data_IF_847267911918
#
_entry.id   IF_847267911918
#
_cell.length_a   1.000
_cell.length_b   1.000
_cell.length_c   1.000
_cell.angle_alpha   90.00
_cell.angle_beta   90.00
_cell.angle_gamma   90.00
#
_symmetry.space_group_name_H-M   'P 1'
#
loop_
_entity.id
_entity.type
_entity.pdbx_description
1 polymer ?
#
# COMPACT_ATOMS: atom_id res chain seq x y z
N UNK A 1 -14.32 22.31 -28.31
CA UNK A 1 -13.92 23.98 -26.97
C UNK A 1 -13.07 23.01 -26.91
N UNK A 2 -11.22 23.66 -27.21
CA UNK A 2 -10.23 23.22 -26.99
C UNK A 2 -9.77 23.53 -25.57
N UNK A 3 -9.46 22.61 -24.70
CA UNK A 3 -8.48 22.69 -23.09
C UNK A 3 -7.52 22.95 -23.82
N UNK A 4 -6.77 23.73 -23.47
CA UNK A 4 -5.67 24.15 -24.02
C UNK A 4 -4.30 24.42 -22.39
N UNK A 5 -4.57 22.78 -22.11
CA UNK A 5 -3.56 22.44 -21.18
C UNK A 5 -2.08 23.28 -21.03
N UNK A 6 -1.81 24.52 -20.96
CA UNK A 6 -0.83 24.92 -20.61
C UNK A 6 -0.38 24.31 -19.90
N UNK A 7 0.58 23.37 -19.95
CA UNK A 7 2.25 22.98 -19.23
C UNK A 7 2.87 24.10 -19.55
N UNK A 8 2.78 25.00 -18.25
CA UNK A 8 4.09 26.08 -17.94
C UNK A 8 4.90 25.49 -17.58
N UNK A 9 6.20 25.05 -18.51
CA UNK A 9 7.17 24.15 -18.14
C UNK A 9 8.16 25.48 -17.23
N UNK A 10 7.65 25.04 -15.93
CA UNK A 10 8.33 25.67 -14.77
C UNK A 10 9.31 24.49 -15.07
N UNK A 11 10.33 25.09 -14.93
CA UNK A 11 11.96 24.13 -15.34
C UNK A 11 12.14 23.99 -13.11
N UNK A 12 11.87 22.77 -12.95
CA UNK A 12 11.82 23.00 -11.56
C UNK A 12 13.08 23.25 -11.12
N UNK A 13 13.35 23.72 -10.22
CA UNK A 13 14.31 24.00 -9.36
C UNK A 13 15.42 23.15 -9.48
N UNK A 14 16.68 22.56 -9.37
CA UNK A 14 17.88 21.31 -9.59
C UNK A 14 17.63 20.92 -8.19
N UNK A 15 17.20 21.72 -7.14
CA UNK A 15 17.01 21.07 -5.71
C UNK A 15 16.03 20.55 -5.15
N UNK A 16 14.86 20.96 -5.96
CA UNK A 16 13.62 20.39 -5.74
C UNK A 16 13.66 18.99 -6.89
N UNK A 17 14.16 18.73 -7.40
CA UNK A 17 14.16 17.46 -8.80
C UNK A 17 14.00 16.23 -7.89
N UNK A 18 13.57 15.09 -8.50
CA UNK A 18 13.67 14.31 -8.09
C UNK A 18 15.00 13.45 -8.36
N UNK A 19 16.06 12.93 -6.89
CA UNK A 19 16.85 12.49 -6.83
C UNK A 19 17.04 10.80 -7.39
N UNK A 20 16.57 10.26 -8.26
CA UNK A 20 16.44 9.22 -8.90
C UNK A 20 17.81 8.73 -9.78
N UNK A 21 18.57 7.39 -8.98
CA UNK A 21 20.01 7.42 -9.30
C UNK A 21 20.55 7.20 -10.64
N UNK A 22 19.41 6.72 -11.20
CA UNK A 22 19.96 5.67 -12.62
C UNK A 22 19.90 6.76 -13.75
N UNK A 23 18.78 7.54 -13.86
CA UNK A 23 18.68 8.80 -14.63
C UNK A 23 18.02 9.96 -14.09
N UNK A 24 18.97 11.53 -14.86
CA UNK A 24 18.57 12.24 -14.37
C UNK A 24 16.73 12.28 -14.82
N UNK A 25 15.90 13.13 -13.14
CA UNK A 25 14.66 12.89 -13.36
C UNK A 25 13.93 14.58 -13.32
N UNK A 26 13.42 14.94 -14.63
CA UNK A 26 12.88 16.40 -14.60
C UNK A 26 12.09 16.62 -13.44
N UNK A 27 11.02 15.68 -13.03
CA UNK A 27 9.74 16.26 -12.40
C UNK A 27 10.26 16.04 -10.40
N UNK A 28 9.32 16.87 -10.15
CA UNK A 28 9.38 17.67 -8.83
C UNK A 28 9.47 16.44 -7.71
N UNK A 29 10.08 16.32 -6.45
CA UNK A 29 9.93 15.02 -5.53
C UNK A 29 8.89 15.75 -5.04
N UNK A 30 7.87 14.42 -4.89
CA UNK A 30 6.57 14.27 -3.89
C UNK A 30 6.74 15.26 -2.86
N UNK A 31 5.87 15.30 -1.92
CA UNK A 31 4.95 16.25 -0.56
C UNK A 31 4.74 14.57 0.20
N UNK A 32 5.00 14.77 1.50
CA UNK A 32 4.38 13.63 1.87
C UNK A 32 3.26 14.30 3.13
N UNK A 33 2.50 13.92 3.99
CA UNK A 33 1.64 14.67 4.60
C UNK A 33 1.58 15.65 5.46
N UNK A 34 2.77 15.38 5.78
CA UNK A 34 3.56 16.77 6.97
C UNK A 34 4.41 17.39 6.31
N UNK A 35 4.18 17.70 4.65
CA UNK A 35 4.74 18.94 4.13
C UNK A 35 6.10 18.45 3.95
N UNK A 36 6.81 17.52 4.29
CA UNK A 36 8.15 17.50 3.63
C UNK A 36 8.08 17.29 2.22
N UNK A 37 9.45 16.87 1.63
CA UNK A 37 9.64 16.68 0.26
C UNK A 37 10.48 15.08 0.63
N UNK A 38 9.64 14.07 -0.18
CA UNK A 38 10.16 12.66 -0.32
C UNK A 38 11.38 12.79 -1.37
N UNK A 39 12.07 11.69 -1.28
CA UNK A 39 13.64 12.06 -2.40
C UNK A 39 13.44 11.43 -3.61
N UNK A 40 12.17 11.41 -3.72
CA UNK A 40 11.69 10.72 -4.84
C UNK A 40 10.43 11.36 -6.11
N UNK A 41 10.06 12.05 -7.07
CA UNK A 41 8.75 12.29 -7.47
C UNK A 41 7.95 10.83 -7.25
N UNK A 42 6.32 11.39 -7.42
CA UNK A 42 5.15 10.88 -7.47
C UNK A 42 5.37 9.33 -8.20
N UNK A 43 5.70 9.83 -9.77
CA UNK A 43 6.06 8.52 -10.46
C UNK A 43 7.69 7.08 -9.90
N UNK A 44 8.41 7.99 -9.35
CA UNK A 44 9.18 6.83 -9.32
C UNK A 44 8.60 6.45 -7.93
N UNK A 45 8.17 7.27 -6.76
CA UNK A 45 7.56 6.51 -5.63
C UNK A 45 6.90 5.26 -6.11
N UNK A 46 5.94 5.58 -7.14
CA UNK A 46 5.07 4.03 -7.03
C UNK A 46 5.69 3.51 -7.88
N UNK A 47 6.93 3.63 -9.00
CA UNK A 47 7.46 2.44 -8.97
C UNK A 47 8.28 1.42 -7.92
N UNK A 48 8.99 2.17 -7.38
CA UNK A 48 9.39 1.31 -6.42
C UNK A 48 8.72 0.93 -5.16
N UNK A 49 7.68 1.23 -4.72
CA UNK A 49 6.73 0.41 -4.58
C UNK A 49 6.05 -0.60 -4.86
N UNK A 50 6.12 -0.67 -5.84
CA UNK A 50 5.64 -1.41 -6.76
C UNK A 50 7.02 -3.15 -7.03
N UNK A 51 8.02 -2.52 -7.32
CA UNK A 51 9.61 -3.49 -7.33
C UNK A 51 9.39 -4.03 -5.56
N UNK A 52 9.34 -3.30 -4.62
CA UNK A 52 9.49 -3.64 -3.11
C UNK A 52 8.04 -4.77 -2.92
N UNK A 53 6.77 -4.54 -3.32
CA UNK A 53 5.67 -5.28 -3.25
C UNK A 53 6.00 -6.56 -4.20
N UNK A 54 6.90 -6.65 -5.34
CA UNK A 54 7.34 -7.37 -6.15
C UNK A 54 8.12 -8.28 -5.44
N UNK A 55 9.11 -7.74 -5.03
CA UNK A 55 10.19 -8.13 -4.18
C UNK A 55 9.87 -9.27 -3.23
N UNK A 56 8.98 -8.54 -2.00
CA UNK A 56 8.12 -8.55 -1.43
C UNK A 56 7.48 -10.07 -1.36
N UNK A 57 6.83 -10.03 -2.39
CA UNK A 57 5.70 -11.43 -2.93
C UNK A 57 6.97 -12.82 -3.04
N UNK A 58 7.69 -13.00 -3.78
CA UNK A 58 8.91 -13.25 -4.08
C UNK A 58 9.47 -14.16 -3.16
N UNK A 59 9.57 -13.54 -2.12
CA UNK A 59 10.19 -13.76 -0.62
C UNK A 59 9.12 -14.51 -0.23
N UNK A 60 7.58 -14.45 -0.13
CA UNK A 60 6.72 -15.18 0.56
C UNK A 60 7.10 -16.19 -0.28
N UNK A 61 6.73 -16.70 -1.27
CA UNK A 61 6.16 -17.79 -2.74
C UNK A 61 7.51 -18.69 -1.97
N UNK A 62 8.66 -18.14 -1.86
CA UNK A 62 10.11 -18.68 -1.92
C UNK A 62 9.87 -19.72 0.02
N UNK A 63 10.00 -18.67 0.60
CA UNK A 63 9.23 -19.23 2.26
C UNK A 63 8.15 -20.44 2.17
N UNK A 64 7.60 -20.05 1.54
CA UNK A 64 6.03 -21.23 1.47
C UNK A 64 6.85 -22.52 0.89
N UNK A 65 7.39 -22.26 -0.60
CA UNK A 65 8.42 -23.52 -0.96
C UNK A 65 9.28 -24.40 -0.12
N UNK A 66 9.59 -23.77 0.78
CA UNK A 66 10.58 -24.16 1.82
C UNK A 66 9.73 -25.20 2.63
N UNK A 67 8.73 -24.55 3.33
CA UNK A 67 8.18 -25.01 4.44
C UNK A 67 6.98 -26.22 3.85
N UNK A 68 7.00 -26.54 2.43
CA UNK A 68 6.34 -27.25 1.70
C UNK A 68 7.48 -28.71 1.71
N UNK A 69 8.62 -28.29 1.03
CA UNK A 69 9.64 -29.04 0.84
C UNK A 69 10.02 -30.05 2.12
N UNK A 70 10.59 -29.20 3.09
CA UNK A 70 10.50 -29.45 4.50
C UNK A 70 9.76 -30.37 4.89
N UNK A 71 8.26 -30.25 4.62
CA UNK A 71 7.07 -31.15 5.37
C UNK A 71 6.88 -32.76 4.42
N UNK A 72 7.30 -32.13 3.34
CA UNK A 72 7.19 -33.58 2.15
C UNK A 72 8.42 -34.33 2.38
N UNK A 73 9.68 -33.81 2.73
CA UNK A 73 11.08 -34.28 3.41
C UNK A 73 10.73 -35.68 4.67
N UNK A 74 9.66 -34.24 5.45
CA UNK A 74 9.40 -35.40 6.78
C UNK A 74 8.69 -36.23 6.83
N UNK A 75 7.46 -36.01 5.93
CA UNK A 75 6.72 -37.71 5.31
C UNK A 75 7.11 -38.33 4.81
N UNK A 76 8.55 -38.21 4.65
CA UNK A 76 9.09 -40.04 4.05
C UNK A 76 9.71 -40.34 4.94
N UNK A 77 9.51 -40.35 6.76
CA UNK A 77 9.47 -41.19 7.33
C UNK A 77 8.21 -41.72 8.00
N UNK A 78 8.40 -43.02 8.82
CA UNK A 78 7.19 -43.68 9.17
C UNK A 78 5.45 -44.50 7.85
N UNK A 79 6.10 -45.56 7.13
CA UNK A 79 4.90 -46.08 6.56
C UNK A 79 3.28 -46.18 7.44
N UNK A 80 3.12 -45.56 8.20
CA UNK A 80 2.06 -46.01 9.24
C UNK A 80 1.05 -44.97 8.99
N UNK A 81 -0.07 -44.56 9.35
CA UNK A 81 -0.72 -43.10 9.83
C UNK A 81 -1.00 -42.46 8.35
N UNK A 82 -1.69 -42.79 7.43
CA UNK A 82 -1.94 -42.15 6.31
C UNK A 82 -3.37 -40.80 7.01
N UNK A 83 -3.93 -41.31 7.38
CA UNK A 83 -4.95 -40.96 8.52
C UNK A 83 -5.21 -39.38 8.86
N UNK A 84 -4.16 -39.42 9.21
CA UNK A 84 -3.87 -38.06 10.59
C UNK A 84 -3.22 -36.97 9.69
N UNK A 85 -2.76 -37.51 8.56
CA UNK A 85 -1.99 -36.08 7.85
C UNK A 85 -3.04 -35.00 6.92
N UNK A 86 -3.87 -35.77 6.59
CA UNK A 86 -5.36 -35.18 5.51
C UNK A 86 -6.06 -33.97 6.70
N UNK A 87 -5.83 -34.51 7.77
CA UNK A 87 -6.57 -33.49 9.19
C UNK A 87 -5.35 -32.04 9.55
N UNK A 88 -4.32 -32.54 9.04
CA UNK A 88 -2.77 -31.32 9.63
C UNK A 88 -3.21 -30.86 8.75
N UNK A 89 -2.68 -31.01 7.11
CA UNK A 89 -3.01 -30.40 6.30
C UNK A 89 -3.78 -29.27 5.95
N UNK A 90 -5.46 -30.07 6.55
CA UNK A 90 -6.83 -28.78 6.35
C UNK A 90 -6.38 -28.14 7.63
N UNK A 91 -5.77 -28.33 8.75
CA UNK A 91 -5.57 -27.40 9.88
C UNK A 91 -4.43 -26.77 9.77
N UNK A 92 -3.54 -26.76 9.53
CA UNK A 92 -2.47 -25.81 8.92
C UNK A 92 -2.77 -24.57 7.07
N UNK A 93 -4.21 -25.27 6.88
CA UNK A 93 -4.79 -24.24 5.56
C UNK A 93 -5.96 -23.05 6.38
N UNK A 94 -6.25 -23.71 7.96
CA UNK A 94 -7.04 -23.19 8.33
C UNK A 94 -6.54 -21.88 9.76
N UNK A 95 -5.32 -21.78 10.00
CA UNK A 95 -4.75 -20.81 10.85
C UNK A 95 -3.81 -20.42 10.11
N UNK A 96 -4.44 -19.51 9.45
CA UNK A 96 -3.58 -18.30 8.93
C UNK A 96 -4.65 -17.44 8.02
N UNK A 97 -6.21 -16.96 8.61
CA UNK A 97 -6.74 -15.46 7.90
C UNK A 97 -5.71 -15.33 6.43
N UNK A 98 -6.41 -16.06 5.38
CA UNK A 98 -5.97 -15.35 4.36
C UNK A 98 -6.36 -14.14 4.13
N UNK A 99 -6.52 -13.16 4.93
CA UNK A 99 -6.86 -12.30 5.48
C UNK A 99 -5.54 -10.78 4.44
N UNK A 100 -5.75 -10.44 3.33
CA UNK A 100 -5.48 -9.26 2.59
C UNK A 100 -3.85 -8.63 2.59
N UNK A 101 -3.25 -9.83 1.73
CA UNK A 101 -2.56 -9.18 1.05
C UNK A 101 -2.57 -9.53 -0.61
N UNK A 102 -3.67 -9.48 -0.95
CA UNK A 102 -4.35 -9.12 -2.27
C UNK A 102 -3.75 -7.36 -2.40
N UNK A 103 -2.94 -7.01 -3.83
CA UNK A 103 -2.65 -6.38 -4.13
C UNK A 103 -3.64 -4.90 -4.27
N UNK A 104 -4.75 -5.39 -4.42
CA UNK A 104 -6.18 -4.95 -5.02
C UNK A 104 -6.64 -4.60 -3.72
N UNK A 105 -6.33 -4.92 -2.43
CA UNK A 105 -7.15 -4.12 -1.45
C UNK A 105 -6.24 -2.86 -0.94
N UNK A 106 -4.67 -2.27 -1.11
CA UNK A 106 -4.07 -1.50 -1.22
C UNK A 106 -4.48 -0.50 -2.06
N UNK A 107 -4.33 -1.20 -3.25
CA UNK A 107 -4.81 -0.27 -4.38
C UNK A 107 -6.34 0.43 -4.30
N UNK A 108 -7.38 0.14 -3.25
CA UNK A 108 -8.22 0.77 -3.14
C UNK A 108 -8.16 1.79 -2.25
N UNK A 109 -6.99 1.63 -1.29
CA UNK A 109 -6.77 3.07 -0.86
C UNK A 109 -5.95 4.23 -1.58
N UNK A 110 -5.13 4.09 -2.35
CA UNK A 110 -4.75 4.53 -3.61
C UNK A 110 -5.42 5.45 -4.43
N UNK A 111 -6.79 5.18 -4.53
CA UNK A 111 -8.21 5.51 -5.20
C UNK A 111 -8.16 7.24 -4.86
N UNK A 112 -7.67 8.24 -5.17
CA UNK A 112 -7.75 9.75 -4.91
C UNK A 112 -9.05 9.87 -4.47
N UNK A 113 -9.72 10.30 -3.06
CA UNK A 113 -10.67 10.64 -2.69
C UNK A 113 -11.62 11.22 -3.96
N UNK A 114 -13.05 10.77 -3.74
CA UNK A 114 -13.79 10.99 -5.10
C UNK A 114 -14.04 12.73 -5.41
N UNK A 115 -13.74 13.29 -4.68
CA UNK A 115 -14.18 14.78 -4.43
C UNK A 115 -12.75 15.46 -5.16
N UNK A 116 -12.63 15.74 -6.26
CA UNK A 116 -11.49 16.68 -6.78
C UNK A 116 -11.28 18.42 -6.47
N UNK A 117 -12.03 18.55 -5.17
CA UNK A 117 -11.74 19.55 -4.08
C UNK A 117 -12.54 18.94 -2.71
N UNK A 118 -11.81 20.14 -1.71
CA UNK A 118 -12.65 19.45 -0.19
C UNK A 118 -14.19 20.02 -0.04
N UNK A 119 -15.04 19.18 0.00
CA UNK A 119 -16.16 19.92 -0.16
C UNK A 119 -16.61 20.32 1.32
N UNK A 120 -17.46 21.50 1.44
CA UNK A 120 -17.59 22.35 2.85
C UNK A 120 -18.60 21.51 3.03
N UNK A 121 -18.55 21.35 4.16
CA UNK A 121 -19.98 20.08 5.05
C UNK A 121 -20.98 20.84 5.23
N UNK A 122 -22.27 20.31 4.96
CA UNK A 122 -23.16 20.98 5.09
C UNK A 122 -23.31 21.55 6.74
N UNK A 123 -24.14 22.80 7.11
CA UNK A 123 -24.67 23.21 8.17
C UNK A 123 -24.84 22.85 8.61
N UNK A 124 -26.09 21.54 9.04
CA UNK A 124 -26.25 20.47 9.87
C UNK A 124 -25.33 19.56 10.23
N UNK A 125 -24.80 19.11 9.56
CA UNK A 125 -23.61 18.23 10.21
C UNK A 125 -22.54 18.94 10.89
N UNK A 126 -21.92 20.01 10.70
CA UNK A 126 -21.71 21.02 11.68
C UNK A 126 -22.02 20.91 12.99
N UNK A 127 -23.14 21.24 13.15
CA UNK A 127 -24.05 21.15 14.14
C UNK A 127 -24.45 20.26 15.02
N UNK A 128 -24.45 19.26 13.99
CA UNK A 128 -24.45 17.77 14.73
C UNK A 128 -22.35 17.11 15.33
N UNK A 129 -22.20 17.81 14.48
CA UNK A 129 -20.51 17.51 15.46
C UNK A 129 -20.15 18.36 16.32
N UNK A 130 -20.61 19.71 16.37
CA UNK A 130 -20.16 20.74 17.49
C UNK A 130 -21.09 20.10 18.49
N UNK A 131 -22.42 18.86 18.77
CA UNK A 131 -23.28 19.05 19.50
C UNK A 131 -22.66 17.55 20.06
N UNK A 132 -22.13 16.98 19.38
CA UNK A 132 -20.97 14.89 19.84
C UNK A 132 -20.06 15.67 20.13
N UNK A 133 -19.28 16.37 19.63
CA UNK A 133 -18.25 16.87 20.03
C UNK A 133 -17.84 17.96 21.03
N UNK A 134 -19.32 18.56 21.76
CA UNK A 134 -19.58 19.43 22.66
C UNK A 134 -19.69 19.27 24.06
N UNK A 135 -18.55 19.11 24.63
CA UNK A 135 -17.93 18.97 26.24
C UNK A 135 -16.58 18.98 26.39
N UNK A 136 -15.92 19.71 26.43
CA UNK A 136 -14.18 20.03 26.36
C UNK A 136 -13.81 21.04 26.57
N UNK A 137 -14.57 22.23 27.07
CA UNK A 137 -14.16 23.71 27.78
C UNK A 137 -15.23 24.58 28.47
N UNK A 138 -15.30 23.46 30.06
CA UNK A 138 -15.23 23.96 30.83
C UNK A 138 -14.32 25.39 31.51
N UNK A 139 -14.56 26.12 32.26
CA UNK A 139 -13.18 27.48 31.67
C UNK A 139 -12.43 27.31 33.22
#
# INVERSE_FOLDING_TARGET
MNQNDSFAQCAVPRELRCTYRSKPCPNERARKRNGTLHKLCQTHRLKANKTQRDMQRRLREQRRQQQLDRQLAAMQVSGEDIQTLELIDEFLKADIPLELDTDEELDMWDIPEPLEEPVDLNPEDIELLVALLGTSRTA
#
